data_IF_053272202223
#
_entry.id   IF_053272202223
#
_cell.length_a   1.000
_cell.length_b   1.000
_cell.length_c   1.000
_cell.angle_alpha   90.00
_cell.angle_beta   90.00
_cell.angle_gamma   90.00
#
_symmetry.space_group_name_H-M   'P 1'
#
loop_
_entity.id
_entity.type
_entity.pdbx_description
1 polymer ?
#
# COMPACT_ATOMS: atom_id res chain seq x y z
N UNK A 1 -14.37 4.55 4.10
CA UNK A 1 -14.20 3.21 3.78
C UNK A 1 -14.24 2.05 4.57
N UNK A 2 -14.11 1.65 5.54
CA UNK A 2 -14.73 0.63 6.62
C UNK A 2 -15.95 0.63 6.71
N UNK A 3 -16.20 1.96 6.99
CA UNK A 3 -17.74 2.24 7.67
C UNK A 3 -18.51 3.28 7.09
N UNK A 4 -19.89 2.94 6.91
CA UNK A 4 -20.74 4.23 6.19
C UNK A 4 -20.76 5.15 7.15
N UNK A 5 -20.42 6.43 6.53
CA UNK A 5 -20.84 7.73 7.83
C UNK A 5 -21.84 8.06 8.28
N UNK A 6 -23.12 7.87 7.12
CA UNK A 6 -24.58 8.14 7.44
C UNK A 6 -25.62 6.80 8.39
N UNK A 7 -25.13 5.55 8.10
CA UNK A 7 -25.67 4.58 8.27
C UNK A 7 -24.82 3.88 9.69
N UNK A 8 -23.56 4.07 9.53
CA UNK A 8 -22.75 3.12 10.41
C UNK A 8 -22.56 1.48 9.93
N UNK A 9 -23.38 1.41 8.65
CA UNK A 9 -22.77 -0.05 8.53
C UNK A 9 -21.37 -0.45 8.19
N UNK A 10 -20.96 -1.70 8.24
CA UNK A 10 -19.66 -1.88 7.75
C UNK A 10 -20.00 -1.84 6.24
N UNK A 11 -18.76 -1.34 4.87
CA UNK A 11 -18.91 -1.55 4.26
C UNK A 11 -17.96 -1.93 2.98
N UNK A 12 -17.26 -2.84 3.87
CA UNK A 12 -16.18 -3.80 3.27
C UNK A 12 -16.72 -4.98 2.50
N UNK A 13 -15.98 -5.63 1.53
CA UNK A 13 -16.55 -6.77 0.68
C UNK A 13 -15.77 -8.00 1.13
N UNK A 14 -16.12 -9.47 0.56
CA UNK A 14 -15.44 -10.35 1.00
C UNK A 14 -14.36 -10.35 -0.62
N UNK A 15 -14.42 -9.72 -1.69
CA UNK A 15 -14.34 -9.50 -2.86
C UNK A 15 -12.78 -9.78 -3.05
N UNK A 16 -12.04 -10.57 -3.79
CA UNK A 16 -9.96 -10.41 -3.81
C UNK A 16 -9.95 -9.09 -4.68
N UNK A 17 -9.17 -9.03 -3.77
CA UNK A 17 -8.14 -8.03 -4.40
C UNK A 17 -7.55 -8.04 -6.37
N UNK A 18 -7.94 -6.69 -6.94
CA UNK A 18 -7.29 -7.17 -8.42
C UNK A 18 -5.73 -6.27 -7.98
N UNK A 19 -5.56 -7.18 -9.11
CA UNK A 19 -3.70 -7.07 -9.04
C UNK A 19 -3.01 -5.55 -8.67
N UNK A 20 -3.67 -4.57 -9.15
CA UNK A 20 -3.24 -3.12 -8.79
C UNK A 20 -3.01 -2.80 -6.95
N UNK A 21 -4.54 -2.89 -6.18
CA UNK A 21 -4.77 -2.69 -5.02
C UNK A 21 -3.62 -3.81 -4.42
N UNK A 22 -3.18 -5.13 -4.82
CA UNK A 22 -2.74 -6.13 -4.46
C UNK A 22 -1.42 -6.02 -4.39
N UNK A 23 -0.84 -4.95 -5.54
CA UNK A 23 0.63 -4.57 -5.59
C UNK A 23 1.10 -3.29 -4.49
N UNK A 24 -0.09 -2.54 -4.06
CA UNK A 24 0.29 -0.99 -3.67
C UNK A 24 0.30 -2.06 -1.92
N UNK A 25 -0.39 -2.40 -1.77
CA UNK A 25 -0.84 -2.93 -0.46
C UNK A 25 0.64 -3.81 0.20
N UNK A 26 0.66 -4.44 -0.68
CA UNK A 26 2.47 -5.52 -0.77
C UNK A 26 3.60 -4.77 0.06
N UNK A 27 3.37 -3.80 -0.94
CA UNK A 27 5.09 -2.31 -0.52
C UNK A 27 4.07 -1.77 -0.04
N UNK A 28 3.35 -1.17 0.77
CA UNK A 28 2.87 -0.43 1.91
C UNK A 28 3.19 -1.51 3.14
N UNK A 29 3.04 -2.52 3.00
CA UNK A 29 3.54 -3.45 4.07
C UNK A 29 4.59 -3.53 4.06
N UNK A 30 5.87 -3.81 3.05
CA UNK A 30 7.15 -4.02 3.23
C UNK A 30 7.42 -2.44 3.17
N UNK A 31 7.40 -1.61 3.00
CA UNK A 31 7.53 0.01 3.32
C UNK A 31 7.44 0.43 4.67
N UNK A 32 6.53 -0.06 5.13
CA UNK A 32 6.01 0.38 6.43
C UNK A 32 7.07 -0.48 7.78
N UNK A 33 6.94 -1.74 7.12
CA UNK A 33 8.02 -2.48 8.52
C UNK A 33 9.10 -1.61 8.25
N UNK A 34 9.98 -1.38 7.05
CA UNK A 34 11.01 -0.68 6.94
C UNK A 34 11.33 0.52 7.88
N UNK A 35 10.01 1.56 8.00
CA UNK A 35 9.98 2.67 8.26
C UNK A 35 9.62 2.43 9.79
N UNK A 36 9.33 1.78 10.49
CA UNK A 36 9.50 1.03 11.93
C UNK A 36 10.50 0.73 12.57
N UNK A 37 11.14 -0.13 11.64
CA UNK A 37 12.59 -0.87 12.16
C UNK A 37 13.52 0.26 12.32
N UNK A 38 13.32 1.40 11.43
CA UNK A 38 14.07 2.47 11.89
C UNK A 38 13.51 3.92 12.78
N UNK A 39 12.34 3.53 13.11
CA UNK A 39 11.50 4.53 13.89
C UNK A 39 11.28 5.51 13.70
N UNK A 40 10.85 5.58 12.04
CA UNK A 40 10.46 6.96 11.05
C UNK A 40 8.70 6.49 11.29
N UNK A 41 8.26 6.87 12.27
CA UNK A 41 6.96 6.60 12.10
C UNK A 41 5.99 7.40 10.99
N UNK A 42 6.62 8.59 10.81
CA UNK A 42 5.26 10.13 10.02
C UNK A 42 5.78 9.44 8.93
N UNK A 43 6.91 9.15 7.84
CA UNK A 43 6.60 8.48 6.63
C UNK A 43 6.09 7.24 6.68
N UNK A 44 6.34 5.88 7.91
CA UNK A 44 4.64 5.27 7.48
C UNK A 44 3.40 5.53 7.71
N UNK A 45 3.01 6.37 8.75
CA UNK A 45 1.64 6.80 8.35
C UNK A 45 1.68 7.48 6.90
N UNK A 46 2.64 8.23 6.46
CA UNK A 46 2.00 8.73 5.43
C UNK A 46 2.07 7.81 3.86
N UNK A 47 2.59 6.60 4.38
CA UNK A 47 2.39 5.31 3.41
C UNK A 47 1.35 4.99 3.38
N UNK A 48 0.85 4.88 4.62
CA UNK A 48 -0.31 4.08 5.34
C UNK A 48 -1.69 4.89 4.35
N UNK A 49 -1.35 6.03 4.23
CA UNK A 49 -2.10 7.32 4.10
C UNK A 49 -2.01 7.29 2.34
N UNK A 50 -1.57 6.86 1.82
CA UNK A 50 -1.31 6.39 0.38
C UNK A 50 -2.06 5.24 0.01
N UNK A 51 -2.06 4.09 0.50
CA UNK A 51 -2.68 2.91 0.66
C UNK A 51 -4.31 3.35 1.02
N UNK A 52 -4.60 3.95 2.06
CA UNK A 52 -6.08 4.08 2.06
C UNK A 52 -6.59 5.44 1.04
N UNK A 53 -5.96 6.07 0.51
CA UNK A 53 -6.46 7.11 -0.47
C UNK A 53 -6.94 6.71 -1.82
N UNK A 54 -5.89 5.29 -2.09
CA UNK A 54 -6.26 4.51 -3.40
C UNK A 54 -7.50 3.85 -2.47
N UNK A 55 -7.82 3.02 -1.35
CA UNK A 55 -9.19 2.40 -1.03
C UNK A 55 -10.50 3.32 -1.17
N UNK A 56 -9.83 4.54 -0.66
CA UNK A 56 -11.33 5.12 -1.16
C UNK A 56 -11.37 5.57 -2.47
N UNK A 57 -10.45 5.24 -3.02
CA UNK A 57 -11.08 5.69 -4.52
C UNK A 57 -11.67 4.85 -5.24
N UNK A 58 -11.71 3.49 -4.40
CA UNK A 58 -12.75 2.17 -4.62
C UNK A 58 -14.19 2.29 -4.77
N UNK A 59 -14.93 1.72 -5.79
CA UNK A 59 -16.38 1.57 -5.58
C UNK A 59 -16.73 0.83 -3.99
N UNK A 60 -15.43 -0.20 -3.89
CA UNK A 60 -16.15 -1.38 -2.63
C UNK A 60 -15.01 -1.90 -2.59
N UNK A 61 -14.20 -1.72 -1.14
CA UNK A 61 -13.19 -2.00 -0.27
C UNK A 61 -12.81 -3.31 0.14
N UNK A 62 -11.97 -4.13 -0.42
CA UNK A 62 -12.03 -5.32 0.20
C UNK A 62 -11.51 -5.66 1.57
N UNK A 63 -12.14 -6.83 2.33
CA UNK A 63 -11.33 -6.63 3.68
C UNK A 63 -9.98 -6.90 3.67
N UNK A 64 -9.62 -7.99 2.60
CA UNK A 64 -8.44 -8.19 2.46
C UNK A 64 -7.42 -7.06 2.34
N UNK A 65 -7.55 -5.72 2.15
CA UNK A 65 -7.16 -4.60 2.03
C UNK A 65 -7.04 -4.02 3.22
N UNK A 66 -8.07 -3.85 4.14
CA UNK A 66 -8.58 -3.24 5.00
C UNK A 66 -7.81 -4.01 6.44
N UNK A 67 -7.89 -4.91 6.72
CA UNK A 67 -7.13 -5.94 7.50
C UNK A 67 -5.63 -5.36 8.02
N UNK A 68 -5.19 -5.68 6.37
CA UNK A 68 -3.41 -5.19 6.79
C UNK A 68 -3.38 -3.62 7.50
N UNK A 69 -4.01 -2.96 6.66
CA UNK A 69 -4.24 -1.47 7.11
C UNK A 69 -4.15 -1.39 8.24
N UNK A 70 -5.43 -1.63 8.94
CA UNK A 70 -5.75 -1.37 10.53
C UNK A 70 -4.70 -2.20 11.51
N UNK A 71 -3.97 -3.38 10.76
CA UNK A 71 -2.84 -3.86 11.82
C UNK A 71 -1.69 -3.35 11.91
N UNK A 72 -1.56 -2.83 10.45
CA UNK A 72 -0.46 -1.34 10.38
C UNK A 72 -0.43 0.02 11.12
N UNK A 73 -1.83 0.28 11.55
CA UNK A 73 -2.15 1.43 11.95
C UNK A 73 -1.84 1.24 13.38
N UNK A 74 -2.10 -0.23 14.33
CA UNK A 74 -2.81 -0.18 15.30
C UNK A 74 -1.00 0.30 16.53
N UNK A 75 -0.31 0.23 16.06
CA UNK A 75 1.12 0.74 16.46
C UNK A 75 0.83 2.31 17.08
N UNK A 76 0.46 2.81 16.01
CA UNK A 76 0.30 4.49 16.14
C UNK A 76 -1.09 4.98 16.82
N UNK A 77 -2.25 3.94 16.37
CA UNK A 77 -3.15 4.44 17.03
C UNK A 77 -4.15 3.40 16.99
N UNK A 78 -4.09 2.77 18.30
CA UNK A 78 -4.19 1.20 18.85
C UNK A 78 -5.66 1.35 19.17
N UNK A 79 -6.11 2.53 20.06
CA UNK A 79 -8.09 2.38 20.56
C UNK A 79 -8.52 2.03 19.26
N UNK A 80 -8.16 3.27 18.16
CA UNK A 80 -9.12 3.18 16.96
C UNK A 80 -9.15 2.09 16.06
N UNK A 81 -7.70 1.39 16.21
CA UNK A 81 -7.70 0.39 15.41
C UNK A 81 -8.43 -0.64 15.77
N UNK A 82 -8.60 -1.22 17.19
CA UNK A 82 -9.08 -1.80 18.14
C UNK A 82 -10.68 -1.81 17.85
N UNK A 83 -10.85 -0.69 17.53
CA UNK A 83 -12.77 -0.17 17.35
C UNK A 83 -12.95 -0.89 15.93
N UNK A 84 -12.03 -0.55 15.29
CA UNK A 84 -12.21 -1.06 13.84
C UNK A 84 -12.07 -2.66 13.63
N UNK A 85 -11.37 -3.23 14.43
CA UNK A 85 -11.12 -4.41 14.20
C UNK A 85 -11.75 -5.22 14.76
N UNK A 86 -12.84 -4.72 15.82
CA UNK A 86 -13.99 -5.64 16.42
C UNK A 86 -15.45 -5.14 15.45
N UNK A 87 -15.41 -4.50 15.03
CA UNK A 87 -16.20 -3.53 14.03
C UNK A 87 -16.26 -4.65 12.48
N UNK A 88 -15.37 -5.13 12.11
CA UNK A 88 -14.71 -6.30 11.01
C UNK A 88 -15.42 -7.25 11.61
N UNK A 89 -15.25 -7.99 12.80
CA UNK A 89 -16.20 -9.43 13.31
C UNK A 89 -15.01 -9.90 13.81
N UNK A 90 -13.95 -9.45 14.35
CA UNK A 90 -13.19 -10.11 15.24
C UNK A 90 -13.11 -9.75 16.34
N UNK A 91 -13.09 -11.31 17.85
CA UNK A 91 -13.38 -11.33 19.06
C UNK A 91 -11.74 -10.73 19.96
N UNK A 92 -11.08 -11.15 19.20
CA UNK A 92 -9.68 -11.13 19.60
C UNK A 92 -8.96 -9.52 19.63
N UNK A 93 -8.19 -9.44 20.56
CA UNK A 93 -7.86 -8.06 20.52
C UNK A 93 -6.74 -7.98 19.61
N UNK A 94 -6.44 -7.29 18.66
CA UNK A 94 -6.22 -6.59 17.48
C UNK A 94 -4.34 -6.69 17.94
N UNK A 95 -4.06 -6.45 19.48
CA UNK A 95 -2.58 -6.52 20.11
C UNK A 95 -2.28 -8.03 20.25
N UNK A 96 -3.27 -8.73 19.69
CA UNK A 96 -2.62 -10.27 19.91
C UNK A 96 -1.75 -10.65 18.51
N UNK A 97 -2.60 -10.12 17.67
CA UNK A 97 -2.64 -10.56 16.03
C UNK A 97 -1.00 -10.13 15.66
N UNK A 98 -0.57 -11.00 14.92
CA UNK A 98 0.68 -10.56 14.03
C UNK A 98 0.55 -10.06 13.11
N UNK A 99 1.52 -8.96 12.90
CA UNK A 99 1.87 -7.98 12.14
C UNK A 99 1.78 -8.12 10.29
N UNK A 100 1.09 -7.58 9.60
CA UNK A 100 1.17 -8.18 8.18
C UNK A 100 2.26 -8.28 7.59
N UNK A 101 2.53 -9.33 6.87
CA UNK A 101 3.69 -9.72 6.27
C UNK A 101 3.00 -9.80 4.60
N UNK A 102 4.47 -9.60 3.85
CA UNK A 102 4.10 -9.88 2.20
C UNK A 102 4.45 -11.26 2.11
N UNK A 103 3.98 -12.02 1.83
CA UNK A 103 3.64 -13.35 1.48
C UNK A 103 3.91 -14.13 -0.38
N UNK A 104 3.51 -13.10 -0.70
CA UNK A 104 4.31 -13.13 -2.30
C UNK A 104 4.80 -11.98 -2.60
N UNK A 105 6.29 -12.11 -3.29
CA UNK A 105 6.95 -11.14 -3.09
C UNK A 105 6.87 -10.62 -4.90
N UNK A 106 6.63 -11.79 -5.69
CA UNK A 106 6.00 -11.39 -7.10
C UNK A 106 5.06 -9.83 -7.16
N UNK A 107 4.55 -9.76 -6.16
CA UNK A 107 3.98 -8.25 -5.61
C UNK A 107 4.42 -7.37 -5.62
N UNK A 108 5.90 -7.24 -5.07
CA UNK A 108 6.94 -6.47 -5.05
C UNK A 108 7.83 -6.09 -6.08
N UNK A 109 7.50 -6.54 -7.22
CA UNK A 109 8.02 -6.50 -8.52
C UNK A 109 7.70 -5.43 -9.30
N UNK A 110 8.36 -4.36 -9.93
CA UNK A 110 7.51 -3.30 -10.89
C UNK A 110 7.58 -3.54 -12.23
N UNK A 111 6.40 -3.90 -12.63
CA UNK A 111 5.97 -4.13 -14.52
C UNK A 111 6.81 -3.13 -15.19
N UNK A 112 6.72 -1.39 -14.51
CA UNK A 112 7.79 -0.88 -15.21
C UNK A 112 8.02 0.58 -14.52
N UNK A 113 9.38 0.48 -14.35
CA UNK A 113 9.99 1.98 -14.17
C UNK A 113 10.21 3.12 -15.12
N UNK A 114 10.19 4.30 -14.34
CA UNK A 114 10.03 5.61 -14.48
C UNK A 114 11.91 5.46 -14.73
N UNK A 115 12.38 6.05 -15.72
CA UNK A 115 13.51 6.67 -16.05
C UNK A 115 13.57 8.09 -16.47
N UNK A 116 14.34 8.93 -15.94
CA UNK A 116 14.47 10.43 -16.10
C UNK A 116 15.45 10.73 -17.11
N UNK A 117 14.98 11.60 -18.34
CA UNK A 117 16.22 11.43 -19.37
C UNK A 117 16.70 13.25 -19.46
N UNK A 118 17.69 13.10 -19.14
CA UNK A 118 18.29 14.56 -18.75
C UNK A 118 19.62 14.89 -19.72
N UNK A 119 19.34 16.29 -20.17
CA UNK A 119 20.39 17.16 -21.28
C UNK A 119 20.59 18.41 -20.22
N UNK A 120 22.18 18.27 -19.88
CA UNK A 120 22.61 18.94 -19.44
C UNK A 120 22.14 19.65 -17.90
N UNK A 121 21.42 18.51 -17.47
CA UNK A 121 21.26 18.57 -15.99
C UNK A 121 19.89 19.30 -15.88
N UNK A 122 19.08 19.07 -17.27
CA UNK A 122 17.84 19.59 -16.98
C UNK A 122 16.84 18.09 -17.38
N UNK A 123 15.69 18.08 -16.78
CA UNK A 123 14.92 17.28 -17.28
C UNK A 123 14.56 17.27 -18.46
N UNK A 124 14.49 16.30 -19.82
CA UNK A 124 13.60 16.61 -20.75
C UNK A 124 12.83 15.70 -20.82
N UNK A 125 12.54 14.11 -20.40
CA UNK A 125 11.70 13.41 -20.66
C UNK A 125 11.54 12.37 -19.51
N UNK A 126 10.47 11.77 -19.36
CA UNK A 126 10.23 10.91 -18.41
C UNK A 126 9.70 9.58 -19.06
N UNK A 127 10.48 8.36 -19.20
CA UNK A 127 10.32 7.25 -19.76
C UNK A 127 9.80 6.19 -19.06
N UNK A 128 8.90 5.42 -19.39
CA UNK A 128 8.47 4.45 -18.57
C UNK A 128 9.17 2.96 -19.13
N UNK A 129 10.23 2.56 -18.91
CA UNK A 129 10.62 1.36 -19.37
C UNK A 129 10.81 0.02 -18.48
N UNK A 130 10.80 -1.43 -18.92
CA UNK A 130 11.14 -2.06 -17.76
C UNK A 130 12.48 -2.29 -17.27
N UNK A 131 12.11 -2.50 -15.78
CA UNK A 131 13.07 -2.85 -14.80
C UNK A 131 14.53 -3.66 -15.58
N UNK A 132 14.45 -4.68 -16.64
CA UNK A 132 15.70 -5.24 -17.15
C UNK A 132 15.84 -5.32 -18.16
N UNK A 133 15.39 -3.14 -18.87
CA UNK A 133 15.86 -2.59 -19.85
C UNK A 133 17.50 -2.72 -20.17
N UNK A 134 18.16 -3.00 -21.47
CA UNK A 134 19.96 -3.34 -21.78
C UNK A 134 20.10 -1.73 -21.53
N UNK A 135 20.88 -1.27 -20.89
CA UNK A 135 21.55 0.02 -21.24
C UNK A 135 21.84 0.73 -22.85
N UNK A 136 21.52 -0.25 -23.62
CA UNK A 136 22.06 -0.18 -25.56
C UNK A 136 20.25 0.36 -25.20
N UNK A 137 19.26 -0.70 -24.93
CA UNK A 137 17.94 -0.58 -25.62
C UNK A 137 17.50 1.00 -24.89
N UNK A 138 17.73 0.93 -24.11
CA UNK A 138 17.49 2.39 -22.86
C UNK A 138 17.55 3.47 -23.10
N UNK A 139 19.02 3.44 -23.79
CA UNK A 139 19.97 4.82 -24.66
C UNK A 139 19.17 4.85 -26.20
N UNK A 140 19.04 3.76 -26.93
CA UNK A 140 18.05 4.04 -27.77
C UNK A 140 16.57 4.93 -27.86
N UNK A 141 15.97 4.40 -26.43
CA UNK A 141 14.22 4.81 -25.86
C UNK A 141 14.71 6.66 -25.77
N UNK A 142 15.76 6.37 -25.80
CA UNK A 142 15.88 8.22 -24.59
C UNK A 142 16.48 9.49 -26.11
N UNK A 143 16.61 8.70 -26.94
CA UNK A 143 17.38 9.57 -28.17
C UNK A 143 16.11 10.06 -29.03
#
# INVERSE_FOLDING_TARGET
NVLDENTGEVTVTEEELDRKTAKLLARTIADVTVEYDNMRINTAIAKMIVLNNHLTGLKQVPRKAVEPLVLMLSPVAPHIAEELWQILGHEDSIARVSFPVVTDESLLEEDEVTCIVQIQGKVRERLSVSPSISAEELQEAAL
#
